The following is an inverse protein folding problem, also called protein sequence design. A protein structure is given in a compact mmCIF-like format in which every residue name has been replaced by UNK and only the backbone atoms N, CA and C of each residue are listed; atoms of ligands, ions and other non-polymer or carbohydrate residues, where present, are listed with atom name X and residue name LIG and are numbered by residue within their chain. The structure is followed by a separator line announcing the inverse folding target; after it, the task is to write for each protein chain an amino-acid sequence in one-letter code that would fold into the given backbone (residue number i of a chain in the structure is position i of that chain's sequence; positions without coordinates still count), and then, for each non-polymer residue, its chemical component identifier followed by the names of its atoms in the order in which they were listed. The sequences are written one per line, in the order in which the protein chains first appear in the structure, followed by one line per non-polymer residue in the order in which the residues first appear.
data_IF_089026590796
#
_entry.id   IF_089026590796
#
_cell.length_a   1.000
_cell.length_b   1.000
_cell.length_c   1.000
_cell.angle_alpha   90.00
_cell.angle_beta   90.00
_cell.angle_gamma   90.00
#
_symmetry.space_group_name_H-M   'P 1'
#
loop_
_entity.id
_entity.type
_entity.pdbx_description
1 polymer ?
#
# COMPACT_ATOMS: atom_id res chain seq x y z
N UNK A 1 -1.34 29.51 -45.80
CA UNK A 1 -0.98 28.25 -44.43
C UNK A 1 0.58 28.07 -43.87
N UNK A 2 1.40 28.24 -44.28
CA UNK A 2 2.42 28.10 -42.70
C UNK A 2 2.19 29.03 -41.03
N UNK A 3 1.37 30.05 -41.44
CA UNK A 3 0.93 30.74 -40.17
C UNK A 3 -0.34 29.97 -39.42
N UNK A 4 -1.06 29.31 -40.12
CA UNK A 4 -2.31 28.40 -39.67
C UNK A 4 -1.25 27.02 -39.05
N UNK A 5 -0.62 26.54 -39.32
CA UNK A 5 0.41 25.55 -38.66
C UNK A 5 0.65 25.89 -37.98
N UNK A 6 1.64 27.06 -37.62
CA UNK A 6 2.07 27.95 -36.83
C UNK A 6 1.83 27.87 -35.13
N UNK A 7 0.00 28.20 -35.22
CA UNK A 7 -0.39 28.58 -34.53
C UNK A 7 -1.33 27.03 -33.88
N UNK A 8 -1.36 26.09 -34.46
CA UNK A 8 -1.44 25.19 -34.32
C UNK A 8 -0.45 24.45 -33.85
N UNK A 9 0.85 24.85 -33.97
CA UNK A 9 2.29 24.04 -33.27
C UNK A 9 1.90 24.83 -31.60
N UNK A 10 1.40 26.19 -31.73
CA UNK A 10 2.00 26.27 -30.31
C UNK A 10 0.49 26.29 -29.79
N UNK A 11 -0.65 25.93 -29.72
CA UNK A 11 -1.96 25.14 -29.47
C UNK A 11 -1.55 24.11 -28.78
N UNK A 12 -0.84 22.92 -29.65
CA UNK A 12 -0.39 22.30 -28.91
C UNK A 12 0.78 21.79 -27.70
N UNK A 13 1.27 22.65 -27.62
CA UNK A 13 2.11 23.05 -26.97
C UNK A 13 1.50 23.42 -25.58
N UNK A 14 0.56 24.32 -25.44
CA UNK A 14 -0.22 24.67 -24.30
C UNK A 14 -1.21 23.35 -23.87
N UNK A 15 -1.12 22.42 -24.38
CA UNK A 15 -2.34 21.33 -24.02
C UNK A 15 -0.85 20.45 -23.26
N UNK A 16 0.23 20.40 -23.28
CA UNK A 16 1.36 19.93 -22.30
C UNK A 16 1.09 19.58 -21.04
N UNK A 17 0.44 20.68 -20.15
CA UNK A 17 0.31 20.69 -18.83
C UNK A 17 -0.86 19.89 -18.10
N UNK A 18 -2.28 19.19 -18.56
CA UNK A 18 -2.68 18.63 -18.00
C UNK A 18 -2.63 17.22 -17.62
N UNK A 19 -1.42 16.29 -17.72
CA UNK A 19 -1.07 15.34 -17.35
C UNK A 19 -0.61 14.94 -16.33
N UNK A 20 -0.49 15.84 -14.95
CA UNK A 20 0.45 15.62 -13.70
C UNK A 20 -0.51 16.00 -12.61
N UNK A 21 -1.62 15.01 -12.73
CA UNK A 21 -2.21 14.55 -11.33
C UNK A 21 -2.00 13.32 -10.56
N UNK A 22 -1.05 13.03 -10.82
CA UNK A 22 -0.44 11.13 -10.33
C UNK A 22 0.13 12.49 -8.29
N UNK A 23 -0.87 12.72 -8.32
CA UNK A 23 -0.71 12.84 -6.46
C UNK A 23 -0.66 11.46 -6.23
N UNK A 24 0.91 11.19 -5.48
CA UNK A 24 1.20 10.10 -4.89
C UNK A 24 0.82 9.47 -3.98
N UNK A 25 0.04 8.16 -4.35
CA UNK A 25 -0.84 7.37 -3.61
C UNK A 25 -0.73 7.94 -1.62
N UNK A 26 0.32 8.24 -0.90
CA UNK A 26 0.87 8.55 -0.29
C UNK A 26 0.60 9.84 0.08
N UNK A 27 0.35 10.90 -0.91
CA UNK A 27 0.44 12.39 -0.28
C UNK A 27 -1.32 12.31 -0.08
N UNK A 28 -2.16 11.35 -0.96
CA UNK A 28 -3.38 11.61 -0.59
C UNK A 28 -3.86 11.07 0.93
N UNK A 29 -2.85 10.66 1.26
CA UNK A 29 -3.50 9.46 2.30
C UNK A 29 -2.60 10.46 3.87
N UNK A 30 -1.52 11.10 3.06
CA UNK A 30 -1.43 11.84 4.80
C UNK A 30 -1.87 13.40 4.74
N UNK A 31 -2.89 13.41 3.69
CA UNK A 31 -4.17 14.37 3.55
C UNK A 31 -5.60 13.65 4.60
N UNK A 32 -6.16 12.94 3.77
CA UNK A 32 -6.61 12.09 4.57
C UNK A 32 -6.38 11.97 6.18
N UNK A 33 -5.51 11.66 6.67
CA UNK A 33 -5.17 11.12 8.21
C UNK A 33 -4.11 12.20 8.88
N UNK A 34 -4.30 13.62 8.11
CA UNK A 34 -3.51 14.88 8.89
C UNK A 34 -4.35 15.13 10.04
N UNK A 35 -5.51 14.97 11.00
CA UNK A 35 -5.41 15.39 11.60
C UNK A 35 -5.91 14.21 12.24
N UNK A 36 -5.25 12.84 12.09
CA UNK A 36 -5.18 11.69 13.26
C UNK A 36 -4.01 11.94 14.05
N UNK A 37 -3.99 11.21 15.22
CA UNK A 37 -3.31 11.01 15.75
C UNK A 37 -2.32 9.82 15.83
N UNK A 38 -1.90 10.24 14.75
CA UNK A 38 -0.70 8.69 14.01
C UNK A 38 0.26 8.13 15.45
N UNK A 39 0.10 8.78 16.56
CA UNK A 39 1.27 8.08 17.43
C UNK A 39 0.96 7.18 18.48
N UNK A 40 -0.30 7.14 18.05
CA UNK A 40 -1.10 5.99 18.76
C UNK A 40 -1.09 4.62 18.28
N UNK A 41 -0.65 4.58 17.13
CA UNK A 41 0.01 3.57 16.32
C UNK A 41 1.38 2.91 16.84
N UNK A 42 1.42 2.05 17.69
CA UNK A 42 3.12 2.08 18.16
C UNK A 42 3.62 0.98 17.49
N UNK A 43 3.52 0.03 16.62
CA UNK A 43 3.76 -0.57 15.62
C UNK A 43 4.01 -0.22 14.33
N UNK A 44 3.90 1.52 13.75
CA UNK A 44 4.03 2.38 12.38
C UNK A 44 3.34 1.64 11.53
N UNK A 45 2.48 0.33 11.50
CA UNK A 45 1.44 -0.08 10.49
C UNK A 45 0.32 0.60 10.77
N UNK A 46 -0.62 1.17 10.46
CA UNK A 46 -1.78 1.17 10.53
C UNK A 46 -2.85 0.82 8.63
N UNK A 47 -3.47 -0.48 9.25
CA UNK A 47 -3.77 -1.16 7.60
C UNK A 47 -5.29 0.00 7.12
N UNK A 48 -5.82 0.86 7.54
CA UNK A 48 -6.37 1.98 6.82
C UNK A 48 -5.92 3.02 5.82
N UNK A 49 -4.69 2.86 6.74
CA UNK A 49 -3.50 4.24 5.49
C UNK A 49 -3.34 3.39 4.41
N UNK A 50 -3.35 1.89 4.45
CA UNK A 50 -2.70 1.21 2.93
C UNK A 50 -3.02 1.08 1.98
N UNK A 51 -3.26 0.22 0.65
CA UNK A 51 -3.95 -0.02 -0.24
C UNK A 51 -5.04 -1.43 0.40
N UNK A 52 -5.39 -1.84 0.45
CA UNK A 52 -6.28 -3.01 0.63
C UNK A 52 -6.22 -3.88 0.16
N UNK A 53 -5.54 -4.22 -1.01
CA UNK A 53 -5.40 -5.24 -1.92
C UNK A 53 -6.25 -6.52 -2.01
N UNK A 54 -5.93 -6.97 -0.71
CA UNK A 54 -6.75 -8.25 -0.47
C UNK A 54 -7.36 -8.20 0.49
N UNK A 55 -8.42 -9.12 0.73
CA UNK A 55 -9.78 -9.33 1.91
C UNK A 55 -8.49 -10.10 3.22
N UNK A 56 -8.42 -9.03 4.47
CA UNK A 56 -7.72 -9.48 5.63
C UNK A 56 -8.40 -10.02 6.10
N UNK A 57 -10.04 -9.69 6.34
CA UNK A 57 -10.53 -11.02 7.16
C UNK A 57 -10.11 -12.60 7.85
N UNK A 58 -10.06 -12.44 6.24
CA UNK A 58 -8.85 -14.56 6.82
C UNK A 58 -7.85 -14.29 7.29
N UNK A 59 -7.11 -13.63 7.44
CA UNK A 59 -5.87 -13.77 7.87
C UNK A 59 -5.71 -12.62 9.25
N UNK A 60 -6.93 -12.85 10.07
CA UNK A 60 -6.69 -12.63 11.59
C UNK A 60 -5.64 -13.27 12.85
N UNK A 61 -4.47 -14.05 12.08
CA UNK A 61 -3.56 -14.90 13.30
C UNK A 61 -3.85 -15.73 13.52
N UNK A 62 -5.07 -16.68 13.40
CA UNK A 62 -5.32 -17.58 13.97
C UNK A 62 -4.86 -18.34 12.79
N UNK A 63 -3.96 -19.60 12.98
CA UNK A 63 -3.56 -20.23 11.84
C UNK A 63 -4.66 -21.28 11.59
N UNK A 64 -5.03 -21.62 10.33
CA UNK A 64 -6.66 -22.56 9.91
C UNK A 64 -5.76 -23.28 8.80
N UNK A 65 -6.31 -24.25 8.19
CA UNK A 65 -6.20 -24.65 6.42
C UNK A 65 -6.69 -23.80 5.42
N UNK A 66 -7.25 -22.81 5.45
CA UNK A 66 -7.21 -22.08 4.48
C UNK A 66 -7.00 -21.01 4.07
N UNK A 67 -5.45 -20.67 5.17
CA UNK A 67 -4.84 -19.41 5.36
C UNK A 67 -3.26 -19.74 4.27
N UNK A 68 -3.61 -21.18 3.78
CA UNK A 68 -2.24 -21.52 2.75
C UNK A 68 -2.81 -20.54 1.51
N UNK A 69 -1.67 -19.29 1.38
CA UNK A 69 -2.05 -18.88 0.18
C UNK A 69 -1.18 -18.96 -1.01
N UNK A 70 -1.95 -18.93 -2.24
CA UNK A 70 -1.08 -19.02 -3.83
C UNK A 70 0.10 -17.74 -2.99
N UNK A 71 1.26 -18.13 -4.18
CA UNK A 71 2.45 -17.03 -3.52
C UNK A 71 2.07 -15.59 -4.35
N UNK A 72 0.81 -15.19 -4.64
CA UNK A 72 0.28 -14.40 -5.64
C UNK A 72 -0.30 -13.03 -4.34
N UNK A 73 -1.51 -14.00 -3.90
CA UNK A 73 -2.70 -13.52 -2.63
C UNK A 73 -1.17 -13.00 -1.48
N UNK A 74 -0.37 -13.72 -1.26
CA UNK A 74 1.03 -13.36 -0.50
C UNK A 74 1.41 -12.60 -0.67
N UNK A 75 1.84 -11.77 -1.82
CA UNK A 75 2.79 -10.94 -2.71
C UNK A 75 1.59 -9.86 -1.97
N UNK A 76 0.65 -9.97 -2.72
CA UNK A 76 -0.47 -8.53 -2.36
C UNK A 76 -0.57 -8.27 -0.69
N UNK A 77 -1.01 -9.60 -0.16
CA UNK A 77 -0.74 -9.27 1.56
C UNK A 77 0.18 -8.63 1.88
N UNK A 78 1.69 -8.28 1.55
CA UNK A 78 2.89 -8.27 2.08
C UNK A 78 2.97 -7.11 1.28
N UNK A 79 2.46 -6.45 0.05
CA UNK A 79 2.39 -5.32 -0.52
C UNK A 79 1.56 -4.00 0.68
N UNK A 80 -0.06 -4.71 0.73
CA UNK A 80 -0.81 -4.65 1.65
C UNK A 80 0.01 -3.63 2.83
N UNK A 81 0.03 -4.49 3.58
CA UNK A 81 0.90 -4.15 5.09
C UNK A 81 2.11 -3.23 4.92
N UNK A 82 2.75 -3.53 3.86
CA UNK A 82 3.98 -2.56 3.37
C UNK A 82 3.57 -1.27 2.65
N UNK A 83 2.42 -0.66 2.24
CA UNK A 83 2.28 0.25 2.03
C UNK A 83 1.21 1.11 2.97
N UNK A 84 0.48 0.26 4.31
CA UNK A 84 0.42 0.26 5.64
C UNK A 84 1.06 1.24 6.23
N UNK A 85 2.12 1.30 6.17
CA UNK A 85 3.31 1.88 6.99
C UNK A 85 3.10 3.42 6.82
N UNK A 86 3.01 4.15 8.49
CA UNK A 86 2.53 5.49 8.41
C UNK A 86 3.78 6.15 8.77
N UNK A 87 5.15 5.34 9.62
CA UNK A 87 6.35 6.06 9.79
C UNK A 87 7.73 5.31 8.81
N UNK A 88 8.52 6.25 9.00
CA UNK A 88 9.86 5.91 8.09
C UNK A 88 10.33 4.90 8.95
N UNK A 89 10.31 4.13 10.31
CA UNK A 89 10.66 3.34 11.36
C UNK A 89 10.17 2.34 10.84
N UNK A 90 8.99 1.78 9.58
CA UNK A 90 8.30 0.74 9.82
C UNK A 90 9.47 -0.44 9.06
N UNK A 91 10.02 -1.53 9.60
CA UNK A 91 11.06 -2.12 9.43
C UNK A 91 11.03 -3.19 8.31
N UNK A 92 10.01 -2.90 7.38
CA UNK A 92 9.58 -3.85 6.45
C UNK A 92 10.48 -3.83 5.58
N UNK A 93 10.98 -4.96 4.75
CA UNK A 93 12.29 -4.71 3.58
C UNK A 93 11.00 -3.75 2.30
N UNK A 94 12.08 -3.79 1.55
CA UNK A 94 11.06 -3.17 0.11
C UNK A 94 10.25 -4.72 -0.36
N UNK A 95 8.76 -4.47 -1.30
CA UNK A 95 8.47 -5.24 -1.91
C UNK A 95 9.37 -6.04 -2.85
N UNK A 96 10.12 -5.11 -3.92
CA UNK A 96 11.03 -5.43 -4.62
C UNK A 96 11.89 -6.66 -3.94
N UNK A 97 12.54 -6.18 -2.99
CA UNK A 97 13.82 -6.93 -1.99
C UNK A 97 13.36 -8.50 -1.87
N UNK A 98 11.75 -8.21 -1.25
CA UNK A 98 11.09 -9.45 -0.77
C UNK A 98 10.87 -10.49 -2.33
N UNK A 99 10.26 -9.97 -2.91
CA UNK A 99 9.92 -11.01 -4.13
C UNK A 99 11.46 -11.59 -5.25
N UNK A 100 12.61 -10.38 -5.22
CA UNK A 100 13.48 -11.19 -5.77
C UNK A 100 13.79 -12.27 -4.80
N UNK A 101 14.05 -12.00 -2.89
CA UNK A 101 14.05 -13.24 -2.31
C UNK A 101 13.45 -14.41 -2.43
N UNK A 102 12.12 -14.39 -2.64
CA UNK A 102 11.45 -15.71 -2.92
C UNK A 102 11.65 -15.74 -4.51
N UNK A 103 11.35 -15.30 -5.25
CA UNK A 103 11.92 -15.68 -5.88
C UNK A 103 13.43 -16.46 -6.68
N UNK A 104 14.64 -16.00 -5.91
CA UNK A 104 15.95 -16.42 -6.20
C UNK A 104 15.84 -18.09 -5.26
N UNK A 105 14.95 -18.17 -4.13
CA UNK A 105 15.50 -19.19 -3.58
C UNK A 105 14.35 -20.69 -4.21
N UNK A 106 13.01 -19.75 -4.36
CA UNK A 106 12.35 -20.67 -5.41
C UNK A 106 12.77 -21.30 -6.51
N UNK A 107 14.07 -21.37 -7.26
CA UNK A 107 14.66 -21.98 -8.58
C UNK A 107 15.07 -22.78 -8.22
N UNK A 108 15.61 -23.78 -6.99
CA UNK A 108 16.25 -24.61 -6.75
C UNK A 108 15.23 -26.09 -6.20
N UNK A 109 15.96 -26.84 -6.10
CA UNK A 109 15.41 -27.91 -5.35
C UNK A 109 13.94 -28.04 -3.84
N UNK A 110 14.64 -27.06 -3.32
CA UNK A 110 13.92 -26.59 -2.23
C UNK A 110 12.74 -26.30 -2.30
N UNK A 111 11.44 -26.46 -1.64
CA UNK A 111 10.17 -25.70 -1.64
C UNK A 111 10.62 -24.50 -0.62
N UNK A 112 9.81 -23.04 -1.23
CA UNK A 112 10.19 -21.83 -0.28
C UNK A 112 9.19 -21.89 0.28
N UNK A 113 8.45 -21.52 1.63
CA UNK A 113 7.23 -21.26 2.49
C UNK A 113 8.12 -19.78 3.01
N UNK A 114 7.53 -18.58 2.47
CA UNK A 114 7.54 -17.42 2.86
C UNK A 114 6.58 -17.38 4.29
N UNK A 115 6.59 -16.65 5.12
CA UNK A 115 5.86 -16.52 6.50
C UNK A 115 5.70 -15.19 6.55
N UNK A 116 4.89 -14.43 6.52
CA UNK A 116 4.43 -12.91 7.21
C UNK A 116 3.69 -12.77 8.24
N UNK A 117 4.26 -12.13 9.17
CA UNK A 117 3.96 -12.37 10.64
C UNK A 117 4.41 -10.89 11.21
N UNK A 118 3.64 -10.09 11.21
CA UNK A 118 3.40 -8.34 11.89
C UNK A 118 2.25 -8.21 12.44
N UNK A 119 2.67 -7.29 13.61
CA UNK A 119 1.85 -6.40 14.47
C UNK A 119 1.49 -4.87 13.57
N UNK A 120 -0.17 -4.77 13.30
CA UNK A 120 -0.53 -3.86 12.75
C UNK A 120 -1.28 -3.41 13.76
N UNK A 121 -2.16 -1.96 13.44
CA UNK A 121 -3.13 -1.56 14.18
C UNK A 121 -4.61 -1.10 12.64
N UNK A 122 -5.84 -1.07 13.33
CA UNK A 122 -6.79 -0.60 12.62
C UNK A 122 -7.52 0.54 13.62
N UNK A 123 -8.21 1.76 12.59
CA UNK A 123 -8.89 2.34 13.33
C UNK A 123 -10.35 1.33 13.83
N UNK A 124 -10.67 1.82 15.21
CA UNK A 124 -12.33 0.84 15.56
C UNK A 124 -12.87 1.02 14.33
N UNK A 125 -14.11 0.16 14.20
CA UNK A 125 -15.27 0.26 13.69
C UNK A 125 -16.44 1.06 14.49
N UNK A 126 -15.86 1.29 15.62
CA UNK A 126 -16.90 1.86 16.55
C UNK A 126 -16.67 3.54 16.66
N UNK A 127 -15.38 4.15 16.02
CA UNK A 127 -14.58 5.36 15.92
C UNK A 127 -15.46 6.48 15.80
N UNK A 128 -16.92 5.79 14.97
CA UNK A 128 -17.91 7.32 14.94
C UNK A 128 -18.79 7.38 15.59
N UNK A 129 -18.65 6.23 16.46
CA UNK A 129 -19.86 6.83 17.79
C UNK A 129 -19.32 7.60 18.82
N UNK A 130 -19.63 9.04 18.44
CA UNK A 130 -19.08 10.11 19.45
C UNK A 130 -20.03 9.90 20.77
N UNK A 131 -19.79 8.86 22.14
CA UNK A 131 -19.97 9.44 23.10
C UNK A 131 -20.10 10.99 23.01
N UNK A 132 -21.39 11.55 23.11
CA UNK A 132 -21.50 12.80 23.82
C UNK A 132 -21.61 12.68 24.83
N UNK A 133 -20.86 13.02 25.78
CA UNK A 133 -21.08 13.45 27.41
C UNK A 133 -21.81 14.66 27.28
#
# INVERSE_FOLDING_TARGET
MKKVIFIFTIFCLFFQNVLAQSTDFRSQMNTIFEDVDLSQVPSGILFDYGLNLVDDSLYNGTVTNDNILSPQVWKSLYTDLWSSQITTTGSMPNVEDINAAIDTHASGEATVIPVLFYEYHRISPLAHIFNVW
#
